data_IF_501283791081
#
_entry.id   IF_501283791081
#
_cell.length_a   1.000
_cell.length_b   1.000
_cell.length_c   1.000
_cell.angle_alpha   90.00
_cell.angle_beta   90.00
_cell.angle_gamma   90.00
#
_symmetry.space_group_name_H-M   'P 1'
#
loop_
_entity.id
_entity.type
_entity.pdbx_description
1 polymer ?
#
# COMPACT_ATOMS: atom_id res chain seq x y z
N UNK A 1 -70.51 42.44 -53.37
CA UNK A 1 -71.17 41.09 -53.27
C UNK A 1 -69.19 40.23 -53.94
N UNK A 2 -69.05 39.49 -52.42
CA UNK A 2 -67.88 38.84 -51.96
C UNK A 2 -67.51 37.87 -52.80
N UNK A 3 -67.12 37.29 -53.65
CA UNK A 3 -66.73 36.18 -54.91
C UNK A 3 -66.24 35.25 -53.89
N UNK A 4 -67.15 34.00 -53.56
CA UNK A 4 -67.22 33.05 -53.31
C UNK A 4 -65.55 32.60 -53.48
N UNK A 5 -65.35 32.09 -52.16
CA UNK A 5 -63.97 31.47 -52.31
C UNK A 5 -63.71 30.07 -53.55
N UNK A 6 -62.51 30.14 -54.07
CA UNK A 6 -62.67 29.15 -55.45
C UNK A 6 -62.00 28.02 -54.46
N UNK A 7 -61.76 27.72 -53.06
CA UNK A 7 -60.95 26.55 -52.34
C UNK A 7 -61.87 26.14 -51.29
N UNK A 8 -63.14 26.34 -51.50
CA UNK A 8 -64.09 26.16 -50.59
C UNK A 8 -64.96 24.79 -51.46
N UNK A 9 -65.18 23.75 -51.17
CA UNK A 9 -66.04 22.62 -52.00
C UNK A 9 -67.21 22.76 -51.81
N UNK A 10 -67.99 23.28 -52.76
CA UNK A 10 -69.25 23.68 -52.89
C UNK A 10 -69.94 22.21 -52.52
N UNK A 11 -71.35 22.23 -51.24
CA UNK A 11 -71.99 21.53 -51.04
C UNK A 11 -72.92 20.96 -51.84
N UNK A 12 -72.92 21.68 -52.69
CA UNK A 12 -73.82 21.76 -54.21
C UNK A 12 -73.50 20.53 -55.30
N UNK A 13 -74.19 19.79 -55.77
CA UNK A 13 -73.44 18.26 -56.62
C UNK A 13 -72.97 19.53 -58.02
N UNK A 14 -72.07 19.05 -58.34
CA UNK A 14 -71.33 19.91 -59.74
C UNK A 14 -72.45 19.68 -61.01
N UNK A 15 -73.05 20.34 -61.87
CA UNK A 15 -73.56 19.98 -63.14
C UNK A 15 -73.07 18.31 -63.78
N UNK A 16 -71.65 18.14 -63.56
CA UNK A 16 -71.11 17.08 -64.48
C UNK A 16 -71.37 15.84 -63.15
N UNK A 17 -71.34 16.34 -61.89
CA UNK A 17 -71.96 14.75 -60.43
C UNK A 17 -72.90 14.68 -61.35
N UNK A 18 -73.82 15.73 -61.49
CA UNK A 18 -75.50 15.58 -62.14
C UNK A 18 -75.39 14.13 -62.73
N UNK A 19 -74.83 14.37 -64.15
CA UNK A 19 -75.06 14.00 -65.10
C UNK A 19 -73.73 12.54 -65.09
N UNK A 20 -73.44 12.26 -64.49
CA UNK A 20 -72.41 10.87 -63.98
C UNK A 20 -73.01 10.30 -62.81
N UNK A 21 -74.03 10.65 -62.23
CA UNK A 21 -74.97 10.07 -61.62
C UNK A 21 -75.88 9.38 -62.26
N UNK A 22 -76.46 9.93 -63.33
CA UNK A 22 -77.38 9.45 -64.33
C UNK A 22 -76.73 8.60 -65.26
N UNK A 23 -75.59 8.98 -65.67
CA UNK A 23 -74.95 7.44 -66.31
C UNK A 23 -74.75 5.85 -65.51
N UNK A 24 -74.65 6.19 -64.29
CA UNK A 24 -74.42 5.43 -63.21
C UNK A 24 -75.72 4.57 -63.24
N UNK A 25 -76.94 5.55 -62.70
CA UNK A 25 -78.18 4.84 -63.17
C UNK A 25 -78.64 4.18 -64.47
N UNK A 26 -78.37 4.83 -65.55
CA UNK A 26 -78.55 4.57 -66.88
C UNK A 26 -77.50 3.25 -66.95
N UNK A 27 -76.64 2.56 -66.37
CA UNK A 27 -75.76 1.56 -66.35
C UNK A 27 -74.74 1.71 -67.62
N UNK A 28 -74.56 3.01 -67.96
CA UNK A 28 -73.18 3.70 -69.09
C UNK A 28 -71.85 3.00 -68.53
N UNK A 29 -71.61 3.66 -67.14
CA UNK A 29 -70.49 4.07 -66.43
C UNK A 29 -70.80 2.94 -64.65
N UNK A 30 -69.90 1.73 -64.22
CA UNK A 30 -70.14 0.87 -63.69
C UNK A 30 -69.38 1.87 -62.55
N UNK A 31 -70.39 1.56 -61.34
CA UNK A 31 -69.51 2.34 -59.59
C UNK A 31 -67.62 1.96 -59.96
N UNK A 32 -67.66 1.01 -60.16
CA UNK A 32 -66.11 0.34 -60.26
C UNK A 32 -65.35 1.06 -61.28
N UNK A 33 -65.62 1.65 -62.21
CA UNK A 33 -64.63 2.37 -62.89
C UNK A 33 -64.45 3.70 -62.30
N UNK A 34 -65.66 4.14 -62.27
CA UNK A 34 -65.22 5.74 -61.04
C UNK A 34 -64.17 5.86 -60.08
N UNK A 35 -64.60 4.53 -59.25
CA UNK A 35 -63.42 4.40 -58.36
C UNK A 35 -62.62 3.93 -58.99
N UNK A 36 -61.49 3.21 -59.88
CA UNK A 36 -60.88 3.13 -60.51
C UNK A 36 -60.07 4.76 -61.09
N UNK A 37 -60.91 5.73 -61.50
CA UNK A 37 -60.37 7.05 -61.64
C UNK A 37 -60.23 7.85 -60.40
N UNK A 38 -60.41 7.39 -59.32
CA UNK A 38 -59.89 8.19 -58.14
C UNK A 38 -58.41 7.99 -57.31
N UNK A 39 -57.66 7.38 -58.00
CA UNK A 39 -56.59 6.99 -57.24
C UNK A 39 -55.68 8.55 -57.40
N UNK A 40 -55.07 9.12 -57.05
CA UNK A 40 -54.12 10.05 -56.63
C UNK A 40 -53.37 10.08 -58.07
N UNK A 41 -53.41 11.27 -58.71
CA UNK A 41 -52.30 11.38 -59.70
C UNK A 41 -50.93 11.14 -58.87
N UNK A 42 -49.96 10.81 -59.40
CA UNK A 42 -48.54 10.50 -58.81
C UNK A 42 -48.33 12.10 -58.17
N UNK A 43 -48.18 13.03 -58.86
CA UNK A 43 -47.75 14.16 -58.21
C UNK A 43 -48.33 14.40 -56.42
N UNK A 44 -49.63 13.78 -56.34
CA UNK A 44 -49.97 13.93 -54.93
C UNK A 44 -49.46 13.34 -54.14
N UNK A 45 -49.37 12.09 -54.53
CA UNK A 45 -48.46 11.07 -53.60
C UNK A 45 -46.98 11.46 -53.49
N UNK A 46 -46.49 12.18 -54.58
CA UNK A 46 -45.35 12.79 -54.22
C UNK A 46 -45.57 13.78 -53.10
N UNK A 47 -46.60 14.84 -53.18
CA UNK A 47 -46.25 15.79 -52.33
C UNK A 47 -46.36 15.06 -50.99
N UNK A 48 -47.24 13.98 -50.67
CA UNK A 48 -47.97 13.66 -49.13
C UNK A 48 -46.48 13.08 -48.80
N UNK A 49 -45.66 12.55 -49.65
CA UNK A 49 -44.27 11.69 -49.44
C UNK A 49 -43.22 12.83 -48.96
N UNK A 50 -42.84 14.02 -49.64
CA UNK A 50 -42.57 15.36 -49.50
C UNK A 50 -42.65 15.78 -47.97
N UNK A 51 -43.93 16.53 -48.03
CA UNK A 51 -44.75 16.99 -46.54
C UNK A 51 -44.51 15.60 -45.52
N UNK A 52 -44.13 14.11 -45.19
CA UNK A 52 -44.07 13.28 -44.63
C UNK A 52 -42.30 13.44 -44.23
N UNK A 53 -41.21 13.65 -45.10
CA UNK A 53 -39.99 12.98 -45.05
C UNK A 53 -39.66 15.53 -44.24
N UNK A 54 -40.20 16.05 -44.71
CA UNK A 54 -39.79 17.18 -43.96
C UNK A 54 -40.26 17.61 -42.90
N UNK A 55 -41.60 16.93 -42.63
CA UNK A 55 -42.23 16.42 -41.27
C UNK A 55 -41.07 15.67 -40.32
N UNK A 56 -40.91 14.65 -40.82
CA UNK A 56 -40.12 13.42 -39.98
C UNK A 56 -38.41 14.46 -39.79
N UNK A 57 -38.05 15.09 -40.42
CA UNK A 57 -36.72 15.60 -40.57
C UNK A 57 -36.92 17.17 -40.05
N UNK A 58 -37.75 17.83 -39.42
CA UNK A 58 -38.18 18.35 -38.45
C UNK A 58 -37.91 17.35 -36.78
N UNK A 59 -38.93 16.69 -36.98
CA UNK A 59 -38.90 15.59 -35.32
C UNK A 59 -37.14 15.24 -35.67
N UNK A 60 -36.40 15.23 -36.33
CA UNK A 60 -35.16 14.37 -36.38
C UNK A 60 -34.08 15.40 -35.57
N UNK A 61 -34.37 16.92 -35.94
CA UNK A 61 -34.04 18.06 -35.65
C UNK A 61 -34.23 18.12 -34.52
N UNK A 62 -35.66 17.95 -33.98
CA UNK A 62 -35.81 18.31 -32.52
C UNK A 62 -35.17 17.31 -31.48
N UNK A 63 -35.25 16.06 -32.26
CA UNK A 63 -34.80 15.00 -30.59
C UNK A 63 -32.98 15.00 -30.62
N UNK A 64 -32.68 15.49 -31.92
CA UNK A 64 -30.91 16.42 -32.29
C UNK A 64 -31.19 16.91 -31.11
N UNK A 65 -31.63 18.39 -31.27
CA UNK A 65 -31.85 19.57 -29.95
C UNK A 65 -31.73 19.06 -28.63
N UNK A 66 -33.00 18.27 -28.58
CA UNK A 66 -32.95 17.56 -27.47
C UNK A 66 -31.91 16.92 -26.44
N UNK A 67 -31.36 15.79 -27.36
CA UNK A 67 -29.77 15.28 -26.78
C UNK A 67 -28.52 15.60 -26.85
N UNK A 68 -28.60 17.28 -27.73
CA UNK A 68 -27.25 18.10 -27.05
C UNK A 68 -27.74 18.51 -25.75
N UNK A 69 -28.80 19.01 -25.64
CA UNK A 69 -29.41 19.94 -23.90
C UNK A 69 -29.02 19.09 -23.15
N UNK A 70 -29.49 17.29 -23.25
CA UNK A 70 -28.87 16.35 -22.16
C UNK A 70 -27.35 15.67 -22.10
N UNK A 71 -26.72 16.30 -23.30
CA UNK A 71 -25.29 16.27 -22.88
C UNK A 71 -24.72 17.18 -22.65
N UNK A 72 -24.89 18.46 -23.07
CA UNK A 72 -24.49 19.63 -22.00
C UNK A 72 -24.89 19.72 -21.03
N UNK A 73 -26.24 19.15 -20.49
CA UNK A 73 -26.62 19.08 -19.13
C UNK A 73 -25.40 17.96 -18.29
N UNK A 74 -25.34 16.71 -18.68
CA UNK A 74 -24.21 15.65 -18.10
C UNK A 74 -23.36 16.20 -17.80
N UNK A 75 -22.60 17.16 -19.24
CA UNK A 75 -21.22 17.49 -19.50
C UNK A 75 -20.79 18.79 -17.93
N UNK A 76 -21.93 19.40 -17.67
CA UNK A 76 -21.75 20.60 -16.33
C UNK A 76 -22.37 20.65 -15.78
N UNK A 77 -22.94 18.90 -15.34
CA UNK A 77 -23.30 18.49 -13.68
C UNK A 77 -22.90 18.76 -12.80
N UNK A 78 -21.35 18.17 -13.26
CA UNK A 78 -20.12 18.54 -12.09
C UNK A 78 -19.77 20.07 -11.51
N UNK A 79 -20.33 20.84 -12.25
CA UNK A 79 -19.92 22.15 -12.22
C UNK A 79 -21.44 22.94 -11.74
N UNK A 80 -22.81 22.50 -12.11
CA UNK A 80 -23.97 23.10 -12.20
C UNK A 80 -24.65 22.55 -11.39
N UNK A 81 -24.51 21.08 -10.98
CA UNK A 81 -25.56 20.33 -10.34
C UNK A 81 -25.09 20.63 -8.94
N UNK A 82 -26.39 20.71 -7.96
CA UNK A 82 -26.34 20.70 -6.24
C UNK A 82 -25.24 19.43 -6.18
N UNK A 83 -25.95 18.49 -6.02
CA UNK A 83 -24.91 17.30 -5.99
C UNK A 83 -23.83 16.83 -5.77
N UNK A 84 -23.39 17.30 -6.85
CA UNK A 84 -21.88 17.07 -7.16
C UNK A 84 -20.80 18.04 -6.81
N UNK A 85 -21.57 19.55 -6.38
CA UNK A 85 -21.17 20.50 -5.61
C UNK A 85 -20.65 20.42 -4.20
N UNK A 86 -22.33 19.90 -3.64
CA UNK A 86 -22.05 19.42 -2.70
C UNK A 86 -20.91 18.32 -1.95
N UNK A 87 -20.81 17.51 -2.60
CA UNK A 87 -19.85 16.39 -3.06
C UNK A 87 -18.15 17.14 -2.52
N UNK A 88 -18.03 18.19 -3.53
CA UNK A 88 -16.81 18.74 -3.91
C UNK A 88 -16.30 19.66 -2.86
N UNK A 89 -17.72 20.57 -2.19
CA UNK A 89 -17.23 21.26 -1.21
C UNK A 89 -17.03 20.66 0.23
N UNK A 90 -18.05 19.21 0.73
CA UNK A 90 -17.66 18.66 2.04
C UNK A 90 -16.42 18.51 1.65
N UNK A 91 -16.09 17.57 0.51
CA UNK A 91 -14.34 17.05 0.11
C UNK A 91 -13.69 18.83 0.71
N UNK A 92 -13.85 19.30 0.35
CA UNK A 92 -12.69 20.95 0.67
C UNK A 92 -12.71 20.94 2.25
N UNK A 93 -14.04 21.15 2.34
CA UNK A 93 -14.34 20.87 4.06
C UNK A 93 -13.58 20.17 4.61
N UNK A 94 -13.60 18.81 4.81
CA UNK A 94 -12.95 17.75 5.26
C UNK A 94 -11.45 17.91 5.60
N UNK A 95 -10.87 18.70 3.98
CA UNK A 95 -9.56 19.28 3.55
C UNK A 95 -9.15 19.94 5.01
N UNK A 96 -10.25 21.28 4.99
CA UNK A 96 -9.71 21.99 5.61
C UNK A 96 -9.52 21.91 6.86
N UNK A 97 -10.47 21.49 7.32
CA UNK A 97 -11.00 20.52 9.00
C UNK A 97 -9.52 19.75 9.44
N UNK A 98 -9.12 19.24 8.39
CA UNK A 98 -7.44 18.43 8.75
C UNK A 98 -6.21 19.51 8.79
N UNK A 99 -6.14 19.84 7.78
CA UNK A 99 -5.92 21.29 8.15
C UNK A 99 -5.46 22.70 9.45
N UNK A 100 -6.58 22.62 9.41
CA UNK A 100 -6.68 23.54 10.95
C UNK A 100 -6.07 22.62 11.90
N UNK A 101 -6.38 21.17 12.06
CA UNK A 101 -6.04 20.52 12.97
C UNK A 101 -4.80 20.17 12.60
N UNK A 102 -4.39 19.72 11.98
CA UNK A 102 -2.70 20.10 11.79
C UNK A 102 -1.78 21.43 12.11
N UNK A 103 -2.47 23.04 11.82
CA UNK A 103 -2.35 24.01 12.38
C UNK A 103 -2.21 24.31 14.30
N UNK A 104 -3.12 23.52 14.72
CA UNK A 104 -3.62 23.64 15.73
C UNK A 104 -2.50 22.96 16.97
N UNK A 105 -1.84 21.41 16.31
CA UNK A 105 -0.50 21.00 16.68
C UNK A 105 0.10 21.28 16.15
N UNK A 106 0.61 21.73 15.29
CA UNK A 106 1.49 22.82 14.77
C UNK A 106 2.46 24.03 15.96
N UNK A 107 1.27 24.71 16.29
CA UNK A 107 0.94 25.79 17.12
C UNK A 107 1.12 24.91 18.69
N UNK A 108 0.49 23.60 19.29
CA UNK A 108 0.62 23.34 20.58
C UNK A 108 2.49 23.00 20.61
N UNK A 109 3.07 22.15 19.56
CA UNK A 109 4.24 21.80 19.33
C UNK A 109 5.04 22.84 19.11
N UNK A 110 4.93 23.76 18.61
CA UNK A 110 6.02 25.24 19.22
C UNK A 110 5.65 25.53 20.51
N UNK A 111 4.97 25.67 20.87
CA UNK A 111 4.68 26.13 22.87
C UNK A 111 5.63 25.20 23.41
N UNK A 112 5.33 24.08 23.48
CA UNK A 112 5.78 22.81 24.17
C UNK A 112 7.61 23.10 23.78
N UNK A 113 7.82 22.90 22.57
CA UNK A 113 9.44 23.48 22.42
C UNK A 113 10.11 24.46 23.04
N UNK A 114 8.96 26.05 22.80
CA UNK A 114 9.45 27.03 23.43
C UNK A 114 9.44 26.97 24.86
N UNK A 115 9.05 25.87 25.24
CA UNK A 115 9.25 26.10 27.48
C UNK A 115 10.60 25.45 27.50
N UNK A 116 11.34 26.05 28.18
CA UNK A 116 12.89 26.06 28.13
C UNK A 116 12.99 24.88 29.09
N UNK A 117 13.65 23.58 28.92
CA UNK A 117 13.96 22.51 29.07
C UNK A 117 13.95 22.43 30.46
N UNK A 118 15.17 23.31 31.52
CA UNK A 118 15.37 24.04 32.45
C UNK A 118 14.18 25.51 32.75
N UNK A 119 13.96 26.02 33.61
CA UNK A 119 13.81 27.53 33.62
C UNK A 119 15.20 28.08 33.72
N UNK A 120 15.37 28.58 32.68
CA UNK A 120 16.51 29.45 32.00
C UNK A 120 17.34 30.01 33.54
N UNK A 121 16.57 30.44 34.41
CA UNK A 121 17.24 31.06 35.86
C UNK A 121 16.56 30.33 36.73
N UNK A 122 17.16 29.31 37.35
CA UNK A 122 16.39 29.08 39.01
C UNK A 122 16.76 30.23 39.54
N UNK A 123 14.95 30.26 39.81
CA UNK A 123 14.67 31.50 40.39
C UNK A 123 14.97 31.57 42.36
N UNK A 124 16.62 31.95 42.30
CA UNK A 124 17.52 31.94 43.16
C UNK A 124 17.40 33.31 43.69
N UNK A 125 17.28 33.65 45.12
CA UNK A 125 17.10 35.01 45.50
C UNK A 125 18.37 35.35 45.76
N UNK A 126 18.51 36.36 45.21
CA UNK A 126 19.57 37.17 44.95
C UNK A 126 21.00 36.89 46.24
N UNK A 127 20.54 36.89 47.24
CA UNK A 127 20.93 36.39 48.60
C UNK A 127 21.63 34.92 48.48
N UNK A 128 21.09 34.29 47.79
CA UNK A 128 22.13 32.54 47.69
C UNK A 128 22.33 32.26 46.76
N UNK A 129 22.47 33.51 45.46
CA UNK A 129 23.58 33.29 44.30
C UNK A 129 25.14 32.89 44.51
N UNK A 130 25.85 33.33 45.72
CA UNK A 130 26.95 33.17 46.30
C UNK A 130 27.22 31.61 46.39
N UNK A 131 26.09 31.31 47.46
CA UNK A 131 26.14 29.76 47.56
C UNK A 131 26.09 28.86 46.58
N UNK A 132 24.81 28.84 45.59
CA UNK A 132 24.76 28.31 44.26
C UNK A 132 26.15 28.27 43.20
N UNK A 133 26.81 29.44 43.18
CA UNK A 133 27.88 29.51 42.44
C UNK A 133 29.11 28.70 43.11
N UNK A 134 29.35 28.67 44.35
CA UNK A 134 30.31 27.94 45.38
C UNK A 134 29.98 26.66 45.26
N UNK A 135 28.28 26.07 45.54
CA UNK A 135 28.00 24.62 45.28
C UNK A 135 28.21 23.91 43.75
N UNK A 136 27.89 25.17 42.67
CA UNK A 136 28.05 24.70 41.06
C UNK A 136 29.68 24.43 40.92
N UNK A 137 30.59 25.19 41.29
CA UNK A 137 31.70 25.13 41.33
C UNK A 137 32.96 24.26 42.25
N UNK A 138 31.90 23.43 43.09
CA UNK A 138 32.42 22.08 44.26
C UNK A 138 31.95 21.03 42.82
N UNK A 139 30.77 21.14 42.37
CA UNK A 139 30.17 19.93 42.16
C UNK A 139 30.67 19.49 40.26
N UNK A 140 30.89 21.08 39.79
CA UNK A 140 32.30 20.62 38.61
C UNK A 140 33.41 20.24 39.35
N UNK A 141 34.45 20.48 40.19
CA UNK A 141 35.04 19.92 40.32
C UNK A 141 35.28 18.44 41.01
N UNK A 142 33.89 18.20 41.86
CA UNK A 142 33.92 16.74 41.75
C UNK A 142 33.65 15.80 40.59
N UNK A 143 32.95 15.97 39.69
CA UNK A 143 32.63 15.77 38.29
C UNK A 143 33.68 15.18 38.02
N UNK A 144 34.81 16.56 37.68
CA UNK A 144 36.24 16.06 36.59
C UNK A 144 36.86 15.00 37.79
N UNK A 145 36.92 15.20 39.22
CA UNK A 145 37.68 14.24 39.76
C UNK A 145 36.98 12.94 39.45
N UNK A 146 35.49 12.63 39.74
CA UNK A 146 35.62 11.29 39.87
C UNK A 146 35.40 10.43 38.06
N UNK A 147 35.07 11.64 37.19
CA UNK A 147 35.80 11.03 35.71
C UNK A 147 37.41 10.76 35.62
N UNK A 148 38.44 11.83 36.58
CA UNK A 148 39.62 11.10 36.25
C UNK A 148 39.78 9.78 37.05
N UNK A 149 39.20 9.68 38.23
CA UNK A 149 39.06 8.16 38.92
C UNK A 149 38.73 6.96 38.20
N UNK A 150 37.40 7.44 37.21
CA UNK A 150 36.97 6.23 36.53
C UNK A 150 37.89 5.78 35.93
N UNK A 151 38.48 6.64 34.82
CA UNK A 151 39.52 6.88 33.64
C UNK A 151 40.54 6.00 34.29
N UNK A 152 40.96 6.24 35.31
CA UNK A 152 42.37 5.63 36.06
C UNK A 152 42.34 4.37 35.62
N UNK A 153 40.63 3.52 36.64
CA UNK A 153 39.86 2.76 36.95
C UNK A 153 39.70 2.02 35.49
N UNK A 154 39.69 2.63 34.42
CA UNK A 154 39.32 1.72 33.61
C UNK A 154 41.34 1.24 32.54
N UNK A 155 41.75 2.06 32.85
CA UNK A 155 43.20 2.19 32.49
C UNK A 155 44.04 0.89 33.12
N UNK A 156 43.11 0.84 33.97
CA UNK A 156 44.25 -0.57 35.13
C UNK A 156 44.74 -1.54 34.27
N UNK A 157 45.65 -2.21 34.28
CA UNK A 157 45.82 -3.52 32.74
C UNK A 157 44.93 -4.46 33.57
N UNK A 158 43.98 -4.82 32.94
CA UNK A 158 42.94 -5.56 33.18
C UNK A 158 43.24 -7.21 33.46
N UNK A 159 42.98 -7.36 35.04
CA UNK A 159 43.22 -8.54 35.29
C UNK A 159 42.46 -9.29 34.63
N UNK A 160 41.64 -9.71 33.91
CA UNK A 160 40.98 -10.63 33.30
C UNK A 160 41.75 -10.79 32.18
N UNK A 161 42.53 -9.93 31.19
CA UNK A 161 43.80 -10.65 30.08
C UNK A 161 45.07 -11.23 31.05
N UNK A 162 45.50 -10.88 32.14
CA UNK A 162 46.16 -11.30 32.74
C UNK A 162 45.77 -13.05 33.55
N UNK A 163 44.60 -12.76 34.10
CA UNK A 163 43.47 -13.88 34.37
C UNK A 163 43.93 -15.48 33.66
N UNK A 164 43.45 -14.62 32.10
CA UNK A 164 42.88 -15.68 30.65
C UNK A 164 44.59 -16.10 30.26
N UNK A 165 45.36 -15.29 30.17
CA UNK A 165 46.61 -15.97 30.36
C UNK A 165 47.21 -17.14 31.54
N UNK A 166 47.13 -16.81 32.51
CA UNK A 166 47.39 -17.42 33.51
C UNK A 166 46.21 -19.20 33.33
N UNK A 167 44.86 -18.87 32.93
CA UNK A 167 44.17 -20.01 32.88
C UNK A 167 44.43 -21.07 31.60
N UNK A 168 45.22 -19.93 30.45
CA UNK A 168 45.75 -20.69 29.22
C UNK A 168 46.50 -21.62 29.65
N UNK A 169 48.20 -21.01 30.69
CA UNK A 169 48.98 -21.85 31.16
C UNK A 169 48.61 -23.09 32.39
N UNK A 170 47.73 -23.01 32.83
CA UNK A 170 46.79 -23.72 34.02
C UNK A 170 46.44 -24.81 33.03
N UNK A 171 45.53 -24.71 32.15
CA UNK A 171 45.12 -25.86 30.69
C UNK A 171 46.31 -26.49 30.58
N UNK A 172 47.66 -25.91 30.08
CA UNK A 172 48.94 -26.77 29.23
C UNK A 172 48.95 -27.45 30.67
N UNK A 173 49.54 -27.03 31.49
CA UNK A 173 49.85 -28.03 32.50
C UNK A 173 48.96 -28.96 32.77
N UNK A 174 47.90 -28.93 32.51
CA UNK A 174 46.99 -30.07 32.95
C UNK A 174 47.27 -30.87 31.88
N UNK A 175 47.31 -30.68 30.46
CA UNK A 175 47.41 -31.74 29.47
C UNK A 175 48.77 -32.41 29.54
N UNK A 176 49.98 -31.66 30.08
CA UNK A 176 51.49 -32.03 30.09
C UNK A 176 51.11 -33.42 31.41
N UNK A 177 50.58 -32.87 32.61
CA UNK A 177 50.40 -33.87 33.52
C UNK A 177 49.62 -35.15 33.32
N UNK A 178 48.57 -34.77 32.21
CA UNK A 178 47.98 -36.04 31.62
C UNK A 178 49.37 -37.21 30.88
N UNK A 179 49.63 -35.99 29.68
CA UNK A 179 50.69 -37.18 28.83
C UNK A 179 51.71 -37.79 30.01
N UNK A 180 52.10 -36.74 31.05
CA UNK A 180 53.58 -37.70 31.69
C UNK A 180 52.77 -38.38 32.50
N UNK A 181 51.74 -38.78 32.99
CA UNK A 181 50.75 -40.07 33.82
C UNK A 181 50.39 -40.80 32.91
N UNK A 182 50.61 -40.89 31.25
CA UNK A 182 50.37 -42.11 30.48
C UNK A 182 51.47 -42.45 29.95
N UNK A 183 52.89 -41.68 30.17
CA UNK A 183 54.08 -42.08 29.38
C UNK A 183 54.38 -43.06 31.11
N UNK A 184 53.77 -42.58 32.02
CA UNK A 184 54.35 -43.45 33.02
C UNK A 184 53.93 -44.83 32.95
N UNK A 185 52.52 -44.87 33.01
CA UNK A 185 51.69 -46.21 32.66
C UNK A 185 52.46 -46.92 31.59
N UNK A 186 52.49 -46.68 30.54
CA UNK A 186 53.14 -47.14 29.40
C UNK A 186 54.96 -47.76 29.93
N UNK A 187 55.14 -47.13 30.26
CA UNK A 187 57.13 -47.55 31.26
C UNK A 187 56.57 -48.62 31.91
N UNK A 188 55.06 -48.50 32.97
CA UNK A 188 54.89 -49.52 33.95
C UNK A 188 54.44 -50.98 32.94
N UNK A 189 53.77 -50.98 31.95
CA UNK A 189 53.54 -52.14 30.89
C UNK A 189 54.12 -52.22 30.22
N UNK A 190 55.34 -51.59 29.50
CA UNK A 190 56.41 -52.36 29.23
C UNK A 190 57.59 -53.35 30.09
N UNK A 191 57.55 -52.54 31.54
CA UNK A 191 58.53 -53.13 32.56
C UNK A 191 58.16 -54.59 32.65
N UNK A 192 56.47 -54.82 32.92
CA UNK A 192 55.73 -55.81 33.07
C UNK A 192 56.24 -57.00 31.84
N UNK A 193 55.79 -56.72 30.58
CA UNK A 193 56.20 -57.30 29.09
C UNK A 193 57.95 -58.01 29.35
N UNK A 194 58.75 -57.31 29.85
CA UNK A 194 59.91 -57.45 29.93
C UNK A 194 59.91 -58.73 30.73
N UNK A 195 59.38 -58.53 32.22
CA UNK A 195 59.16 -59.57 33.05
C UNK A 195 58.90 -60.84 32.98
N UNK A 196 57.72 -60.87 32.19
CA UNK A 196 56.83 -61.92 31.46
C UNK A 196 58.01 -62.80 30.47
N UNK A 197 58.53 -61.84 29.75
CA UNK A 197 59.49 -62.53 28.77
C UNK A 197 60.89 -63.24 29.28
N UNK A 198 61.19 -62.19 30.18
CA UNK A 198 62.55 -62.84 30.93
C UNK A 198 61.98 -63.99 31.63
N UNK A 199 60.94 -63.94 32.48
CA UNK A 199 60.34 -65.43 32.56
C UNK A 199 60.20 -66.30 32.01
N UNK A 200 59.75 -66.33 30.38
CA UNK A 200 59.00 -67.42 29.88
C UNK A 200 60.46 -67.95 29.02
N UNK A 201 61.53 -67.05 29.25
CA UNK A 201 62.79 -67.48 28.74
C UNK A 201 63.37 -68.50 29.87
N UNK A 202 63.41 -68.20 31.00
CA UNK A 202 63.55 -69.08 32.18
C UNK A 202 63.33 -70.29 32.27
N UNK A 203 61.81 -69.73 31.72
CA UNK A 203 61.28 -71.88 31.86
C UNK A 203 61.77 -72.40 30.39
N UNK A 204 61.36 -71.64 29.43
CA UNK A 204 62.17 -72.28 28.17
C UNK A 204 63.72 -73.15 28.41
N UNK A 205 64.57 -72.67 29.11
CA UNK A 205 65.81 -72.64 29.77
C UNK A 205 65.61 -74.21 30.63
N UNK A 206 64.50 -73.30 31.45
CA UNK A 206 64.55 -74.80 32.54
C UNK A 206 63.79 -76.26 32.11
N UNK A 207 62.55 -76.07 31.15
CA UNK A 207 62.62 -76.56 30.82
C UNK A 207 63.57 -77.55 29.60
N UNK A 208 64.16 -77.47 28.88
CA UNK A 208 65.20 -77.64 27.87
C UNK A 208 66.23 -78.76 29.24
N UNK A 209 66.25 -77.58 29.95
CA UNK A 209 67.51 -78.33 31.08
C UNK A 209 66.25 -79.45 31.95
N UNK A 210 65.31 -79.70 32.22
CA UNK A 210 64.59 -80.70 32.65
C UNK A 210 64.40 -81.90 31.53
N UNK A 211 64.40 -81.85 30.24
CA UNK A 211 64.48 -82.62 29.02
C UNK A 211 65.55 -83.31 28.88
N UNK A 212 66.83 -82.62 28.86
CA UNK A 212 68.19 -82.92 29.39
C UNK A 212 68.26 -84.09 30.16
N UNK A 213 67.91 -83.70 31.77
CA UNK A 213 67.73 -84.54 32.67
C UNK A 213 66.63 -85.51 33.06
N UNK A 214 65.81 -85.68 31.87
CA UNK A 214 64.98 -87.24 32.16
C UNK A 214 65.43 -88.07 30.84
N UNK A 215 66.12 -87.48 30.24
CA UNK A 215 67.04 -88.47 29.20
C UNK A 215 68.54 -89.18 29.53
N UNK A 216 68.42 -89.51 30.59
CA UNK A 216 70.08 -90.00 31.07
C UNK A 216 69.32 -90.55 31.78
#
# INVERSE_FOLDING_TARGET
MAAANPWVPETAPTAAGLLLAECLDSGLVTQEMLDSCKSPAPFFINFSRIKQIKDLKAEIRQKTLELDLLTLEKDTADVVHPFFLAQKCEALQNMNQHLETVLKEKKALRHRLMKPLCQENLAIEAIYHRYVVQLLDLAVNFIEKLESHVETIRNIPCLDSSVKNMDRALTRMTVLEGETEQLIENILKWREQQKEISSSITKLFSEDLFKKSTRL
#
